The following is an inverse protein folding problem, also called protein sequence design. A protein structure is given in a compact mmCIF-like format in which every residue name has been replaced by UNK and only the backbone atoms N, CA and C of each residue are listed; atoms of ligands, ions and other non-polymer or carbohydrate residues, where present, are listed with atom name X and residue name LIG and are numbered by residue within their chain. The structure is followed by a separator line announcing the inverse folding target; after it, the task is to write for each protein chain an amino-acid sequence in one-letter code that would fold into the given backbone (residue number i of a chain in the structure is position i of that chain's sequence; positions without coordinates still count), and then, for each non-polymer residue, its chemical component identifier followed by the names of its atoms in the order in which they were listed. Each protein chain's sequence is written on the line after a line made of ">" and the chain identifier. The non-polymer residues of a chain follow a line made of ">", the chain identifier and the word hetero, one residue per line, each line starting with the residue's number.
data_IF_293851348694
#
_entry.id   IF_293851348694
#
_cell.length_a   1.000
_cell.length_b   1.000
_cell.length_c   1.000
_cell.angle_alpha   90.00
_cell.angle_beta   90.00
_cell.angle_gamma   90.00
#
_symmetry.space_group_name_H-M   'P 1'
#
loop_
_entity.id
_entity.type
_entity.pdbx_description
1 polymer ?
#
# COMPACT_ATOMS: atom_id res chain seq x y z
N UNK A 1 -18.35 1.90 -22.81
CA UNK A 1 -17.56 0.44 -22.03
C UNK A 1 -18.00 -0.75 -22.43
N UNK A 2 -17.33 -2.07 -22.76
CA UNK A 2 -18.16 -3.16 -22.89
C UNK A 2 -17.94 -4.01 -21.50
N UNK A 3 -18.79 -4.42 -21.22
CA UNK A 3 -18.95 -5.16 -19.88
C UNK A 3 -18.31 -7.08 -20.35
N UNK A 4 -17.66 -7.42 -19.88
CA UNK A 4 -16.96 -9.11 -20.19
C UNK A 4 -17.42 -9.26 -19.31
N UNK A 5 -18.85 -10.36 -19.46
CA UNK A 5 -19.24 -11.24 -17.86
C UNK A 5 -18.16 -12.58 -17.72
N UNK A 6 -17.71 -12.54 -16.98
CA UNK A 6 -16.97 -13.67 -16.40
C UNK A 6 -17.68 -14.55 -15.37
N UNK A 7 -17.92 -16.10 -15.39
CA UNK A 7 -18.92 -16.83 -14.96
C UNK A 7 -18.11 -16.90 -13.34
N UNK A 8 -18.85 -17.31 -12.20
CA UNK A 8 -18.71 -17.48 -11.34
C UNK A 8 -16.90 -18.60 -11.16
N UNK A 9 -17.75 -19.36 -11.58
CA UNK A 9 -16.43 -20.79 -11.79
C UNK A 9 -15.30 -20.61 -12.39
N UNK A 10 -15.18 -19.63 -13.36
CA UNK A 10 -14.21 -19.56 -14.06
C UNK A 10 -13.29 -18.32 -13.31
N UNK A 11 -14.45 -16.90 -12.68
CA UNK A 11 -13.23 -16.25 -11.69
C UNK A 11 -12.81 -17.12 -10.63
N UNK A 12 -13.57 -18.13 -9.57
CA UNK A 12 -12.94 -18.71 -8.56
C UNK A 12 -12.04 -19.71 -9.02
N UNK A 13 -11.51 -19.76 -10.56
CA UNK A 13 -10.38 -20.79 -10.90
C UNK A 13 -9.19 -20.26 -11.19
N UNK A 14 -9.37 -18.66 -11.24
CA UNK A 14 -8.45 -18.06 -10.92
C UNK A 14 -7.90 -17.06 -9.48
N UNK A 15 -8.32 -17.54 -8.76
CA UNK A 15 -8.66 -17.31 -7.10
C UNK A 15 -8.01 -18.12 -6.27
N UNK A 16 -6.44 -17.06 -6.34
CA UNK A 16 -5.86 -18.05 -5.07
C UNK A 16 -5.69 -17.28 -3.76
N UNK A 17 -6.28 -18.49 -3.06
CA UNK A 17 -7.03 -17.93 -1.56
C UNK A 17 -5.25 -18.80 -0.74
N UNK A 18 -4.93 -17.65 0.23
CA UNK A 18 -3.75 -17.29 0.20
C UNK A 18 -3.93 -19.01 1.44
N UNK A 19 -2.44 -19.57 2.17
CA UNK A 19 -2.46 -20.31 2.72
C UNK A 19 -3.09 -19.65 4.07
N UNK A 20 -2.68 -20.57 5.18
CA UNK A 20 -2.62 -20.53 6.68
C UNK A 20 -1.14 -19.72 7.37
N UNK A 21 -0.23 -19.89 6.98
CA UNK A 21 0.98 -19.37 7.02
C UNK A 21 1.14 -17.85 6.42
N UNK A 22 0.74 -17.55 5.28
CA UNK A 22 0.68 -16.52 4.11
C UNK A 22 -0.14 -15.60 5.38
N UNK A 23 -1.14 -15.82 5.94
CA UNK A 23 -2.42 -15.29 6.97
C UNK A 23 -1.36 -14.75 7.97
N UNK A 24 -0.51 -15.66 8.72
CA UNK A 24 0.38 -15.58 9.73
C UNK A 24 1.40 -14.57 9.57
N UNK A 25 2.00 -15.14 8.43
CA UNK A 25 2.69 -13.67 7.94
C UNK A 25 2.33 -12.15 8.10
N UNK A 26 1.41 -12.21 7.16
CA UNK A 26 0.52 -11.07 6.76
C UNK A 26 0.09 -10.03 8.13
N UNK A 27 -0.68 -10.80 9.14
CA UNK A 27 -0.40 -10.44 10.63
C UNK A 27 0.55 -10.00 11.38
N UNK A 28 1.56 -10.79 11.26
CA UNK A 28 2.73 -10.13 12.11
C UNK A 28 3.36 -9.06 11.62
N UNK A 29 3.87 -8.77 9.80
CA UNK A 29 4.52 -7.97 9.38
C UNK A 29 3.30 -6.28 9.80
N UNK A 30 1.45 -6.28 9.29
CA UNK A 30 0.75 -5.55 9.61
C UNK A 30 0.70 -5.06 11.01
N UNK A 31 0.80 -5.86 12.19
CA UNK A 31 1.18 -5.43 13.20
C UNK A 31 2.55 -4.94 13.64
N UNK A 32 3.61 -5.29 12.79
CA UNK A 32 4.91 -4.55 12.97
C UNK A 32 4.73 -3.12 12.29
N UNK A 33 3.94 -2.94 11.30
CA UNK A 33 3.84 -1.90 10.76
C UNK A 33 2.41 -0.79 11.57
N UNK A 34 1.97 -1.14 12.37
CA UNK A 34 0.68 -0.32 13.06
C UNK A 34 1.34 -0.52 14.02
N UNK A 35 2.25 -1.06 15.07
CA UNK A 35 2.94 -0.66 16.35
C UNK A 35 4.23 0.50 15.90
N UNK A 36 4.83 0.99 14.93
CA UNK A 36 5.52 1.85 14.40
C UNK A 36 5.32 3.10 15.06
N UNK A 37 6.09 3.70 16.07
CA UNK A 37 5.86 4.93 16.46
C UNK A 37 5.68 6.33 15.95
N UNK A 38 4.13 6.72 16.52
CA UNK A 38 3.37 7.84 15.87
C UNK A 38 4.47 9.34 15.90
N UNK A 39 5.47 9.33 16.65
CA UNK A 39 6.51 10.48 16.44
C UNK A 39 7.31 10.31 16.21
N UNK A 40 7.84 9.24 15.18
CA UNK A 40 8.80 9.01 14.13
C UNK A 40 9.17 9.85 13.41
N UNK A 41 10.08 10.13 12.48
CA UNK A 41 10.23 11.04 11.24
C UNK A 41 9.44 10.39 10.12
N UNK A 42 8.99 11.42 9.00
CA UNK A 42 8.98 10.97 7.50
C UNK A 42 9.27 10.09 7.32
N UNK A 43 10.75 9.65 7.31
CA UNK A 43 11.78 8.95 6.71
C UNK A 43 11.73 7.24 7.61
N UNK A 44 11.26 6.94 8.29
CA UNK A 44 11.02 6.18 9.55
C UNK A 44 9.74 5.80 9.17
N UNK A 45 8.31 5.93 9.31
CA UNK A 45 7.01 6.13 8.85
C UNK A 45 7.31 5.68 7.14
N UNK A 46 7.77 5.88 6.47
CA UNK A 46 7.60 5.80 5.15
C UNK A 46 8.80 3.85 4.90
N UNK A 47 9.47 3.86 5.67
CA UNK A 47 11.13 3.05 5.93
C UNK A 47 9.87 1.85 6.20
N UNK A 48 8.80 1.94 7.05
CA UNK A 48 8.02 0.85 8.00
C UNK A 48 6.91 0.58 6.98
N UNK A 49 6.60 1.47 6.20
CA UNK A 49 5.49 1.24 4.86
C UNK A 49 6.32 0.03 3.78
N UNK A 50 7.37 0.85 3.74
CA UNK A 50 8.23 0.10 2.58
C UNK A 50 8.44 -1.78 2.83
N UNK A 51 8.55 -1.85 4.45
CA UNK A 51 8.98 -2.83 4.55
C UNK A 51 7.50 -3.88 4.71
N UNK A 52 6.27 -3.33 5.19
CA UNK A 52 5.15 -4.02 4.94
C UNK A 52 4.84 -4.24 3.43
N UNK A 53 4.98 -3.43 3.22
CA UNK A 53 4.07 -3.69 1.64
C UNK A 53 5.05 -4.74 0.70
N UNK A 54 6.59 -5.16 1.07
CA UNK A 54 7.40 -5.69 0.48
C UNK A 54 7.31 -6.75 1.40
N UNK A 55 7.08 -6.86 2.55
CA UNK A 55 7.37 -8.11 2.73
C UNK A 55 5.75 -9.31 2.76
N UNK A 56 4.65 -8.43 2.76
CA UNK A 56 3.67 -9.05 2.68
C UNK A 56 2.91 -9.28 1.26
N UNK A 57 3.36 -8.25 0.20
CA UNK A 57 2.61 -8.24 -1.04
C UNK A 57 3.91 -8.35 -2.23
N UNK A 58 5.40 -8.76 -1.46
CA UNK A 58 6.29 -8.56 -2.84
C UNK A 58 6.39 -7.50 -3.56
N UNK A 59 6.00 -6.66 -3.21
CA UNK A 59 5.70 -5.34 -4.09
C UNK A 59 7.16 -4.72 -4.23
N UNK A 60 7.93 -4.48 -5.48
CA UNK A 60 9.26 -3.73 -5.06
C UNK A 60 8.53 -2.24 -5.70
N UNK A 61 9.13 -1.55 -4.30
CA UNK A 61 8.48 0.40 -3.57
C UNK A 61 9.70 1.17 -4.36
N UNK A 62 9.79 1.39 -5.18
CA UNK A 62 11.03 2.81 -5.59
C UNK A 62 10.48 3.89 -5.56
N UNK A 63 11.68 4.64 -5.14
CA UNK A 63 11.41 6.68 -4.73
C UNK A 63 12.04 6.56 -6.11
N UNK A 64 11.03 7.45 -6.61
CA UNK A 64 11.37 8.40 -8.33
C UNK A 64 11.06 9.71 -8.11
N UNK A 65 12.10 10.93 -8.42
CA UNK A 65 11.82 12.25 -8.33
C UNK A 65 11.46 12.56 -7.13
N UNK A 66 10.27 13.31 -7.16
CA UNK A 66 9.45 14.00 -6.26
C UNK A 66 8.49 13.21 -5.08
N UNK A 67 8.53 11.94 -5.61
CA UNK A 67 7.26 11.20 -5.00
C UNK A 67 7.49 10.13 -3.88
N UNK A 68 7.34 10.20 -2.96
CA UNK A 68 8.05 9.22 -1.76
C UNK A 68 8.42 7.44 -2.22
N UNK A 69 6.84 7.24 -2.66
CA UNK A 69 7.11 5.64 -2.91
C UNK A 69 6.03 6.04 -4.43
N UNK A 70 6.31 4.75 -5.21
CA UNK A 70 5.62 4.36 -6.12
C UNK A 70 5.60 2.75 -6.40
N UNK A 71 4.82 2.33 -6.69
CA UNK A 71 4.34 0.76 -7.43
C UNK A 71 4.06 1.19 -8.85
N UNK A 72 5.22 0.16 -9.46
CA UNK A 72 4.74 -0.23 -11.06
C UNK A 72 4.35 -1.27 -11.22
N UNK A 73 3.40 -1.46 -12.47
CA UNK A 73 3.09 -2.29 -13.06
C UNK A 73 3.44 -2.19 -14.61
N UNK A 74 4.42 -3.06 -15.43
CA UNK A 74 4.26 -2.83 -16.55
C UNK A 74 5.23 -1.34 -17.40
N UNK A 75 6.20 -1.00 -16.28
CA UNK A 75 6.85 0.03 -16.43
C UNK A 75 5.97 1.24 -16.32
N UNK A 76 4.97 1.42 -15.73
CA UNK A 76 3.94 2.53 -15.21
C UNK A 76 3.39 2.27 -14.09
N UNK A 77 3.21 3.62 -13.32
CA UNK A 77 3.33 4.14 -12.51
C UNK A 77 1.55 3.43 -11.82
N UNK A 78 1.38 2.98 -10.97
CA UNK A 78 -0.07 2.39 -10.44
C UNK A 78 -0.78 3.03 -9.57
N UNK A 79 0.39 2.70 -8.04
CA UNK A 79 0.07 3.60 -7.10
C UNK A 79 1.27 4.77 -7.12
N UNK A 80 0.77 6.13 -6.28
CA UNK A 80 1.85 6.88 -5.49
C UNK A 80 1.45 7.28 -4.28
N UNK A 81 2.73 7.14 -3.66
CA UNK A 81 2.45 7.49 -1.85
C UNK A 81 3.21 8.30 -1.71
N UNK A 82 2.44 9.68 -0.72
CA UNK A 82 3.08 10.54 -0.29
C UNK A 82 2.87 10.19 1.06
N UNK A 83 4.44 10.20 2.34
CA UNK A 83 4.74 9.69 3.26
C UNK A 83 4.78 11.10 4.06
N UNK A 84 3.58 11.37 5.11
CA UNK A 84 3.88 12.34 6.40
C UNK A 84 4.04 11.61 8.13
N UNK A 85 4.87 12.55 8.26
CA UNK A 85 4.70 12.34 10.40
C UNK A 85 2.98 11.99 10.42
N UNK A 86 3.36 11.04 11.15
CA UNK A 86 1.37 11.09 11.66
C UNK A 86 1.24 12.26 12.84
N UNK A 87 2.40 12.80 13.87
CA UNK A 87 2.13 14.04 14.12
C UNK A 87 1.79 15.23 13.24
N UNK A 88 1.63 15.32 11.79
CA UNK A 88 1.46 16.44 11.40
C UNK A 88 0.32 16.67 10.24
N UNK A 89 -0.74 16.52 11.26
CA UNK A 89 -1.81 16.39 11.05
C UNK A 89 -2.50 17.98 10.09
N UNK A 90 -1.25 18.38 9.72
CA UNK A 90 -1.73 19.65 8.96
C UNK A 90 -1.49 19.62 7.37
N UNK A 91 -1.00 18.47 7.59
CA UNK A 91 -0.05 17.87 5.81
C UNK A 91 -1.65 16.64 5.27
N UNK A 92 -2.42 16.28 6.26
CA UNK A 92 -3.48 15.43 5.84
C UNK A 92 -4.38 15.84 5.28
N UNK A 93 -5.13 14.98 4.15
CA UNK A 93 -6.15 15.52 3.87
C UNK A 93 -7.58 15.64 4.84
N UNK A 94 -7.93 17.32 4.85
CA UNK A 94 -9.00 17.42 5.92
C UNK A 94 -10.43 16.61 4.83
N UNK A 95 -11.52 16.84 5.40
CA UNK A 95 -12.52 16.52 4.89
C UNK A 95 -13.15 18.12 3.86
N UNK A 96 -12.55 18.81 3.94
CA UNK A 96 -12.60 20.69 3.21
C UNK A 96 -11.47 20.48 2.21
N UNK A 97 -10.76 19.76 2.23
CA UNK A 97 -8.85 20.20 1.27
C UNK A 97 -9.24 18.91 0.39
N UNK A 98 -10.23 17.38 0.20
CA UNK A 98 -10.50 16.73 -0.76
C UNK A 98 -10.72 17.21 -1.68
N UNK A 99 -9.59 17.34 -2.98
CA UNK A 99 -9.29 17.55 -4.37
C UNK A 99 -10.26 16.87 -5.04
N UNK A 100 -11.63 17.65 -4.90
CA UNK A 100 -12.34 17.60 -6.38
C UNK A 100 -11.86 18.12 -7.38
N UNK A 101 -11.31 18.25 -7.99
CA UNK A 101 -10.79 19.14 -9.66
C UNK A 101 -11.21 17.48 -10.85
#
# INVERSE_FOLDING_TARGET
>A
MTYTLIPLEDFLSNAQSPSKNDLESFSKHRDKFLHTNENESEEHQKIALIEFLSQSFAYECNTKNRIDLSIYEDNKAKVLFEVKRLSNEAEFINSNNGGGG
#
